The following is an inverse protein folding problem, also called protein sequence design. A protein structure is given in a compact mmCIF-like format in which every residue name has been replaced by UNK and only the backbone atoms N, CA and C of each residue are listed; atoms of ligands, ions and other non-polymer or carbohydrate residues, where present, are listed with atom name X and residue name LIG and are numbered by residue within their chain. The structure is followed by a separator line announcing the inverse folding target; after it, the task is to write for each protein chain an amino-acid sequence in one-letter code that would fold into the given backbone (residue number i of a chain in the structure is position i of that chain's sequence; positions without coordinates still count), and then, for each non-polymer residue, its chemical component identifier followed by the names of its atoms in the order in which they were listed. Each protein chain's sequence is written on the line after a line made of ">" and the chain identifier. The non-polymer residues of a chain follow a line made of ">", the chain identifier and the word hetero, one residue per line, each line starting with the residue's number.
data_IF_853956339457
#
_entry.id   IF_853956339457
#
_cell.length_a   1.000
_cell.length_b   1.000
_cell.length_c   1.000
_cell.angle_alpha   90.00
_cell.angle_beta   90.00
_cell.angle_gamma   90.00
#
_symmetry.space_group_name_H-M   'P 1'
#
loop_
_entity.id
_entity.type
_entity.pdbx_description
1 polymer ?
#
# COMPACT_ATOMS: atom_id res chain seq x y z
N UNK A 1 5.86 10.44 -12.92
CA UNK A 1 4.52 10.51 -11.80
C UNK A 1 3.53 9.86 -12.11
N UNK A 2 2.66 10.23 -13.83
CA UNK A 2 1.92 9.55 -13.90
C UNK A 2 1.18 8.20 -13.33
N UNK A 3 2.06 7.09 -14.49
CA UNK A 3 2.03 5.67 -13.93
C UNK A 3 1.92 5.37 -12.64
N UNK A 4 3.07 5.59 -11.77
CA UNK A 4 3.27 5.72 -10.52
C UNK A 4 1.50 5.86 -9.87
N UNK A 5 1.06 7.47 -9.80
CA UNK A 5 -0.31 6.97 -9.12
C UNK A 5 -1.28 6.67 -9.88
N UNK A 6 -1.70 6.51 -10.82
CA UNK A 6 -2.57 4.98 -11.70
C UNK A 6 -2.33 3.88 -11.23
N UNK A 7 -1.34 3.05 -10.87
CA UNK A 7 -0.47 2.74 -10.18
C UNK A 7 -1.62 1.75 -8.74
N UNK A 8 -0.84 3.17 -7.89
CA UNK A 8 -1.75 3.07 -6.81
C UNK A 8 -3.16 3.52 -7.06
N UNK A 9 -4.11 4.14 -7.54
CA UNK A 9 -5.23 4.28 -8.01
C UNK A 9 -5.78 3.25 -8.07
N UNK A 10 -5.06 2.19 -8.90
CA UNK A 10 -5.77 0.84 -9.61
C UNK A 10 -5.75 -0.10 -8.29
N UNK A 11 -4.09 -0.32 -7.34
CA UNK A 11 -4.72 -0.91 -6.29
C UNK A 11 -5.29 -0.72 -5.50
N UNK A 12 -5.94 0.50 -4.97
CA UNK A 12 -7.42 0.61 -4.02
C UNK A 12 -8.50 0.61 -4.75
N UNK A 13 -8.70 0.79 -5.90
CA UNK A 13 -9.48 0.25 -6.83
C UNK A 13 -9.85 -1.61 -6.84
N UNK A 14 -9.00 -2.08 -6.56
CA UNK A 14 -9.13 -3.40 -6.69
C UNK A 14 -9.08 -4.01 -5.22
N UNK A 15 -8.76 -2.87 -4.50
CA UNK A 15 -9.06 -3.33 -2.97
C UNK A 15 -10.56 -2.93 -2.60
N UNK A 16 -11.30 -2.09 -3.36
CA UNK A 16 -12.71 -1.78 -3.21
C UNK A 16 -12.36 -0.32 -2.25
N UNK A 17 -11.66 0.31 -1.92
CA UNK A 17 -11.30 1.60 -1.91
C UNK A 17 -11.13 2.77 -3.17
N UNK A 18 -11.79 3.79 -2.51
CA UNK A 18 -11.74 5.00 -3.86
C UNK A 18 -9.83 5.20 -4.25
N UNK A 19 -10.11 5.09 -5.00
CA UNK A 19 -8.69 4.90 -6.15
C UNK A 19 -8.12 6.13 -5.97
N UNK A 20 -9.48 7.69 -6.05
CA UNK A 20 -8.61 8.80 -6.30
C UNK A 20 -8.18 9.03 -4.70
N UNK A 21 -8.20 8.40 -3.86
CA UNK A 21 -7.51 8.68 -2.46
C UNK A 21 -6.36 8.73 -2.59
N UNK A 22 -5.58 8.40 -3.40
CA UNK A 22 -4.01 8.41 -3.93
C UNK A 22 -3.69 9.43 -4.05
N UNK A 23 -4.17 10.60 -4.73
CA UNK A 23 -4.22 11.66 -4.54
C UNK A 23 -3.67 12.46 -3.51
N UNK A 24 -4.09 12.22 -2.68
CA UNK A 24 -4.39 13.23 -0.79
C UNK A 24 -3.39 12.03 -0.20
N UNK A 25 -2.04 12.87 0.39
CA UNK A 25 -1.28 12.38 0.81
C UNK A 25 -1.82 11.27 2.29
N UNK A 26 -2.32 12.03 3.21
CA UNK A 26 -3.02 11.62 4.11
C UNK A 26 -3.76 10.56 4.07
N UNK A 27 -5.03 10.60 3.27
CA UNK A 27 -6.06 9.82 3.29
C UNK A 27 -4.94 8.25 2.19
N UNK A 28 -4.24 8.35 1.48
CA UNK A 28 -3.24 7.22 0.93
C UNK A 28 -3.11 6.58 2.08
N UNK A 29 -2.29 6.60 2.71
CA UNK A 29 -1.84 6.27 3.97
C UNK A 29 -2.86 5.43 4.83
N UNK A 30 -4.30 6.21 4.71
CA UNK A 30 -5.22 5.44 5.68
C UNK A 30 -5.70 4.16 4.78
N UNK A 31 -5.88 4.68 3.84
CA UNK A 31 -6.28 3.67 2.81
C UNK A 31 -5.38 2.64 2.69
N UNK A 32 -4.23 2.63 2.31
CA UNK A 32 -3.38 1.29 2.70
C UNK A 32 -3.34 1.04 3.94
N UNK A 33 -3.52 1.53 5.41
CA UNK A 33 -3.35 0.87 6.21
C UNK A 33 -4.65 -0.20 6.78
N UNK A 34 -6.01 0.06 5.77
CA UNK A 34 -7.33 -0.75 5.90
C UNK A 34 -7.29 -1.42 4.85
N UNK A 35 -6.45 -1.68 3.69
CA UNK A 35 -5.87 -2.65 2.87
C UNK A 35 -5.28 -3.59 3.51
N UNK A 36 -3.93 -3.12 4.07
CA UNK A 36 -3.54 -3.90 5.05
C UNK A 36 -3.97 -4.80 6.01
N UNK A 37 -5.48 -4.02 6.69
CA UNK A 37 -6.00 -4.54 8.01
C UNK A 37 -5.03 -4.42 8.53
N UNK A 38 -4.34 -2.81 9.45
CA UNK A 38 -3.33 -2.52 10.30
C UNK A 38 -4.63 -1.59 10.98
N UNK A 39 -4.63 -1.07 11.96
CA UNK A 39 -5.45 -0.30 13.02
C UNK A 39 -5.25 1.19 12.23
N UNK A 40 -5.84 2.30 12.18
CA UNK A 40 -5.71 3.48 11.96
C UNK A 40 -4.41 4.69 12.72
N UNK A 41 -4.73 4.12 13.87
CA UNK A 41 -3.93 4.49 15.10
C UNK A 41 -2.22 4.71 14.88
N UNK A 42 -2.02 3.57 14.09
CA UNK A 42 -0.86 3.62 13.24
C UNK A 42 -0.50 4.52 12.71
N UNK A 43 -1.40 5.24 11.97
CA UNK A 43 -0.96 6.73 11.14
C UNK A 43 0.07 7.34 11.96
N UNK A 44 -0.33 7.37 13.87
CA UNK A 44 0.38 8.38 14.56
C UNK A 44 2.22 7.34 14.63
N UNK A 45 2.10 6.58 14.41
CA UNK A 45 3.65 6.05 14.66
C UNK A 45 4.20 6.12 12.90
N UNK A 46 3.63 6.79 12.57
CA UNK A 46 4.47 7.53 10.94
C UNK A 46 5.03 8.85 11.52
N UNK A 47 4.63 9.14 12.35
CA UNK A 47 5.60 10.47 13.22
C UNK A 47 6.58 10.79 13.69
N UNK A 48 6.70 9.38 14.52
CA UNK A 48 8.19 8.87 15.27
C UNK A 48 9.25 8.14 14.22
N UNK A 49 10.43 8.78 14.42
CA UNK A 49 11.72 8.82 13.32
C UNK A 49 12.08 7.39 13.70
N UNK A 50 12.09 6.38 12.59
CA UNK A 50 12.62 5.19 12.68
C UNK A 50 11.24 4.06 12.66
N UNK A 51 10.17 4.68 13.68
CA UNK A 51 9.04 3.59 13.32
C UNK A 51 8.55 3.72 12.32
N UNK A 52 8.50 5.17 11.84
CA UNK A 52 7.27 5.55 10.50
C UNK A 52 8.09 3.91 9.39
N UNK A 53 9.72 3.74 9.66
CA UNK A 53 10.12 2.82 8.32
C UNK A 53 9.68 1.75 8.56
N UNK A 54 10.05 1.26 9.68
CA UNK A 54 9.44 -0.05 10.07
C UNK A 54 8.08 -0.59 9.92
N UNK A 55 7.38 0.80 10.12
CA UNK A 55 5.31 0.87 9.88
C UNK A 55 5.30 0.28 8.31
N UNK A 56 5.94 1.24 7.64
CA UNK A 56 5.94 1.33 6.20
C UNK A 56 6.56 0.14 5.61
N UNK A 57 7.37 -0.69 6.17
CA UNK A 57 7.77 -1.73 5.67
C UNK A 57 6.71 -3.05 5.98
N UNK A 58 6.44 -3.14 7.32
CA UNK A 58 5.31 -4.11 7.45
C UNK A 58 4.26 -3.69 6.57
N UNK A 59 3.54 -2.25 6.97
CA UNK A 59 1.66 -2.41 6.06
C UNK A 59 2.14 -2.51 4.60
N UNK A 60 3.44 -2.22 3.78
CA UNK A 60 3.68 -2.56 2.53
C UNK A 60 3.71 -3.93 2.31
N UNK A 61 4.52 -5.39 2.74
CA UNK A 61 4.31 -6.64 3.01
C UNK A 61 2.87 -6.82 3.51
N UNK A 62 2.27 -6.53 4.29
CA UNK A 62 0.71 -7.11 4.39
C UNK A 62 -0.08 -6.75 3.03
N UNK A 63 -0.07 -5.78 2.34
CA UNK A 63 -0.63 -5.03 1.42
C UNK A 63 -0.12 -6.32 0.24
N UNK A 64 1.16 -6.47 0.56
CA UNK A 64 1.59 -7.08 -0.19
C UNK A 64 0.97 -8.95 -0.24
N UNK A 65 0.78 -9.55 0.92
CA UNK A 65 0.37 -10.63 1.41
C UNK A 65 -1.28 -11.07 0.92
N UNK A 66 -1.90 -9.45 1.39
CA UNK A 66 -3.59 -9.46 0.71
C UNK A 66 -3.69 -9.34 -0.98
N UNK A 67 -2.91 -9.45 -1.20
CA UNK A 67 -2.98 -9.30 -2.78
C UNK A 67 -1.88 -11.14 -3.26
N UNK A 68 -1.88 -11.73 -2.57
CA UNK A 68 -1.31 -13.21 -2.80
C UNK A 68 0.44 -12.82 -3.44
N UNK A 69 1.19 -11.50 -2.77
CA UNK A 69 2.22 -11.42 -2.74
C UNK A 69 3.54 -11.69 -1.53
N UNK A 70 4.25 -11.96 -1.93
CA UNK A 70 5.03 -12.21 -0.70
C UNK A 70 5.95 -11.77 -0.27
N UNK A 71 7.09 -11.65 1.06
CA UNK A 71 7.66 -11.37 2.00
C UNK A 71 8.04 -10.01 1.00
N UNK A 72 9.20 -10.73 0.30
CA UNK A 72 10.07 -10.02 -1.09
C UNK A 72 9.66 -8.67 -1.80
N UNK A 73 8.16 -9.50 -1.75
CA UNK A 73 7.60 -8.01 -3.39
C UNK A 73 6.88 -6.92 -1.95
N UNK A 74 6.23 -7.46 -1.24
CA UNK A 74 6.53 -5.94 0.21
C UNK A 74 7.42 -5.56 0.54
N UNK A 75 8.47 -5.59 0.56
CA UNK A 75 9.74 -5.20 0.50
C UNK A 75 10.30 -4.42 -0.17
N UNK A 76 10.12 -4.33 -1.56
CA UNK A 76 10.20 -3.63 -2.86
C UNK A 76 9.24 -2.99 -2.79
N UNK A 77 8.19 -3.19 -2.54
CA UNK A 77 6.49 -2.13 -2.05
C UNK A 77 6.97 -1.19 -1.36
N UNK A 78 7.70 -1.28 -0.47
CA UNK A 78 7.90 -0.31 0.84
C UNK A 78 9.19 0.81 0.41
N UNK A 79 10.80 -0.07 -0.28
CA UNK A 79 11.52 0.79 -0.31
C UNK A 79 11.45 1.21 -2.21
N UNK A 80 10.56 0.70 -3.38
CA UNK A 80 10.84 0.55 -4.92
C UNK A 80 9.07 0.94 -5.18
N UNK A 81 8.23 1.14 -3.77
CA UNK A 81 6.86 1.50 -4.29
C UNK A 81 6.44 2.51 -5.97
N UNK A 82 7.35 3.31 -6.06
CA UNK A 82 7.38 3.92 -7.73
C UNK A 82 7.21 2.80 -8.69
N UNK A 83 8.14 1.36 -8.85
CA UNK A 83 7.93 0.40 -9.43
C UNK A 83 7.12 -0.47 -9.50
N UNK A 84 6.52 -1.14 -7.87
CA UNK A 84 6.12 -2.24 -7.21
C UNK A 84 4.62 -1.55 -7.61
N UNK A 85 4.21 -0.54 -6.90
CA UNK A 85 2.86 -0.03 -6.97
C UNK A 85 2.06 -0.44 -8.09
N UNK A 86 2.53 0.24 -9.49
CA UNK A 86 2.43 0.14 -10.72
C UNK A 86 1.92 -1.26 -11.28
N UNK A 87 3.19 -2.36 -10.92
CA UNK A 87 3.65 -3.71 -11.30
C UNK A 87 2.12 -4.80 -10.46
N UNK A 88 1.83 -3.85 -8.79
CA UNK A 88 1.02 -4.54 -8.37
C UNK A 88 -0.56 -4.47 -8.72
N UNK A 89 -0.71 -3.01 -9.05
CA UNK A 89 -1.74 -2.06 -9.33
C UNK A 89 -2.48 -2.95 -11.21
N UNK A 90 -1.60 -3.01 -11.77
CA UNK A 90 -1.62 -3.37 -13.65
C UNK A 90 -1.62 -4.82 -13.66
N UNK A 91 -1.24 -5.33 -12.46
CA UNK A 91 -0.75 -7.42 -12.42
C UNK A 91 -2.34 -7.62 -12.69
N UNK A 92 -2.50 -9.68 -12.92
CA UNK A 92 -3.39 -9.81 -12.34
C UNK A 92 -3.76 -10.30 -10.96
N UNK A 93 -3.09 -9.69 -10.23
CA UNK A 93 -3.12 -9.42 -9.09
C UNK A 93 -4.57 -8.84 -8.16
N UNK A 94 -4.98 -10.12 -7.40
CA UNK A 94 -6.28 -9.68 -6.93
C UNK A 94 -6.43 -9.63 -5.43
N UNK A 95 -6.88 -8.61 -4.92
CA UNK A 95 -7.32 -8.08 -3.39
C UNK A 95 -7.99 -9.97 -2.80
N UNK A 96 -7.65 -10.39 -1.82
CA UNK A 96 -7.70 -11.27 -1.38
C UNK A 96 -8.03 -10.69 0.42
N UNK A 97 -9.33 -10.70 1.07
CA UNK A 97 -9.69 -9.94 2.56
C UNK A 97 -9.07 -11.68 3.42
N UNK A 98 -7.91 -11.84 3.27
CA UNK A 98 -7.37 -12.87 4.30
C UNK A 98 -7.92 -12.61 5.96
#
# INVERSE_FOLDING_TARGET
>A
MGAVVAGVWRVFTKAGKPGWGALVPIYNVVLLLEIAKRPLWWLLLLFVPVVNLIVAVIVSVDVAKHFGKGVGFGVGLAFLGFVFYPVLGFSNARYQPA
#
